data_IF_018805822577
#
_entry.id   IF_018805822577
#
_cell.length_a   1.000
_cell.length_b   1.000
_cell.length_c   1.000
_cell.angle_alpha   90.00
_cell.angle_beta   90.00
_cell.angle_gamma   90.00
#
_symmetry.space_group_name_H-M   'P 1'
#
loop_
_entity.id
_entity.type
_entity.pdbx_description
1 polymer ?
#
# COMPACT_ATOMS: atom_id res chain seq x y z
N UNK A 1 6.03 -14.24 25.42
CA UNK A 1 5.08 -14.02 24.52
C UNK A 1 5.51 -12.66 24.02
N UNK A 2 5.46 -13.42 22.37
CA UNK A 2 6.19 -12.68 21.16
C UNK A 2 4.81 -12.27 20.52
N UNK A 3 4.86 -10.84 20.83
CA UNK A 3 3.85 -9.68 20.08
C UNK A 3 4.34 -9.62 18.52
N UNK A 4 3.62 -10.52 17.46
CA UNK A 4 3.17 -10.75 16.51
C UNK A 4 3.28 -9.21 15.51
N UNK A 5 3.40 -8.29 15.53
CA UNK A 5 2.63 -7.31 14.86
C UNK A 5 2.96 -6.69 13.67
N UNK A 6 1.39 -6.95 13.08
CA UNK A 6 1.20 -7.08 11.85
C UNK A 6 2.04 -5.89 11.07
N UNK A 7 2.20 -6.42 9.80
CA UNK A 7 2.47 -5.76 8.38
C UNK A 7 1.97 -4.17 8.40
N UNK A 8 2.90 -2.96 8.09
CA UNK A 8 2.67 -1.98 7.64
C UNK A 8 2.88 -2.00 6.26
N UNK A 9 1.25 -1.59 5.59
CA UNK A 9 0.67 -2.19 4.55
C UNK A 9 1.10 -1.86 3.01
N UNK A 10 1.33 -0.58 3.10
CA UNK A 10 1.80 -0.27 1.40
C UNK A 10 3.11 -0.36 1.02
N UNK A 11 4.22 -0.84 1.49
CA UNK A 11 5.47 -1.50 1.52
C UNK A 11 6.23 -2.51 2.33
N UNK A 12 5.47 -2.97 3.72
CA UNK A 12 5.92 -3.79 4.29
C UNK A 12 5.75 -5.23 4.54
N UNK A 13 4.97 -5.86 3.52
CA UNK A 13 5.05 -6.95 3.69
C UNK A 13 5.85 -7.80 3.13
N UNK A 14 7.60 -7.44 3.81
CA UNK A 14 8.80 -8.03 3.33
C UNK A 14 9.42 -7.55 5.03
N UNK A 15 9.12 -7.54 6.30
CA UNK A 15 10.27 -8.06 7.14
C UNK A 15 10.29 -9.24 7.73
N UNK A 16 10.48 -10.21 7.20
CA UNK A 16 10.94 -12.04 7.72
C UNK A 16 12.47 -12.19 7.34
N UNK A 17 13.01 -11.72 8.96
CA UNK A 17 14.63 -12.63 9.29
C UNK A 17 14.84 -11.37 10.05
N UNK A 18 15.00 -11.87 11.21
CA UNK A 18 15.76 -13.33 11.89
C UNK A 18 15.27 -13.55 13.03
N UNK A 19 14.97 -14.84 13.83
CA UNK A 19 15.75 -15.27 14.91
C UNK A 19 15.31 -16.74 14.72
N UNK A 20 15.80 -17.71 14.68
CA UNK A 20 15.24 -19.17 14.87
C UNK A 20 16.72 -19.52 15.85
N UNK A 21 16.33 -19.73 16.86
CA UNK A 21 16.94 -20.44 17.75
C UNK A 21 15.71 -21.58 18.91
N UNK A 22 15.86 -22.87 18.93
CA UNK A 22 15.07 -23.54 19.56
C UNK A 22 14.46 -23.05 21.23
N UNK A 23 13.59 -23.58 21.26
CA UNK A 23 13.27 -24.95 22.34
C UNK A 23 11.87 -25.64 22.41
N UNK A 24 12.34 -27.19 21.53
CA UNK A 24 11.59 -28.47 21.94
C UNK A 24 10.74 -27.88 23.30
N UNK A 25 9.43 -28.13 23.65
CA UNK A 25 8.71 -29.11 24.57
C UNK A 25 7.01 -29.19 24.63
N UNK A 26 7.55 -30.86 23.66
CA UNK A 26 6.58 -31.79 24.25
C UNK A 26 5.75 -31.16 25.44
N UNK A 27 4.52 -31.49 25.89
CA UNK A 27 3.84 -31.92 26.61
C UNK A 27 2.18 -31.81 26.19
N UNK A 28 2.30 -33.04 26.35
CA UNK A 28 0.89 -33.86 26.25
C UNK A 28 -0.24 -33.97 27.81
N UNK A 29 -1.14 -32.96 27.68
CA UNK A 29 -2.13 -33.51 28.54
C UNK A 29 -3.67 -33.05 28.18
N UNK A 30 -3.94 -33.93 27.70
CA UNK A 30 -5.54 -34.29 27.75
C UNK A 30 -5.65 -34.14 28.95
N UNK A 31 -7.05 -33.05 29.38
CA UNK A 31 -8.31 -33.03 30.29
C UNK A 31 -9.48 -32.20 29.62
N UNK A 32 -10.67 -32.78 29.79
CA UNK A 32 -11.76 -31.99 28.79
C UNK A 32 -12.55 -31.58 30.51
N UNK A 33 -12.20 -30.58 30.75
CA UNK A 33 -13.22 -30.17 30.74
C UNK A 33 -14.29 -28.55 30.91
N UNK A 34 -15.38 -29.20 30.30
CA UNK A 34 -16.55 -28.34 29.89
C UNK A 34 -16.51 -27.15 31.22
N UNK A 35 -16.51 -25.69 30.59
CA UNK A 35 -17.37 -24.57 31.17
C UNK A 35 -17.84 -24.07 30.24
N UNK A 36 -18.49 -24.03 29.62
CA UNK A 36 -19.12 -22.71 28.61
C UNK A 36 -19.52 -21.49 29.77
N UNK A 37 -18.86 -20.52 30.00
CA UNK A 37 -19.04 -19.35 30.27
C UNK A 37 -19.14 -17.83 29.15
N UNK A 38 -20.20 -18.47 28.29
CA UNK A 38 -20.58 -17.60 27.16
C UNK A 38 -21.15 -16.09 27.77
N UNK A 39 -20.12 -15.48 28.79
CA UNK A 39 -20.04 -13.77 28.68
C UNK A 39 -19.00 -13.29 27.92
N UNK A 40 -19.28 -13.57 26.44
CA UNK A 40 -18.63 -12.96 25.36
C UNK A 40 -18.96 -11.02 25.82
N UNK A 41 -18.62 -10.36 26.42
CA UNK A 41 -19.01 -9.12 26.44
C UNK A 41 -19.00 -8.91 24.87
N UNK A 42 -19.90 -7.91 24.30
CA UNK A 42 -19.56 -7.24 22.36
C UNK A 42 -18.37 -6.97 22.75
N UNK A 43 -17.85 -7.61 21.41
CA UNK A 43 -16.47 -7.06 20.84
C UNK A 43 -16.43 -5.56 21.01
N UNK A 44 -15.40 -4.84 20.97
CA UNK A 44 -15.35 -3.49 21.58
C UNK A 44 -15.79 -2.61 19.84
N UNK A 45 -16.87 -2.24 19.53
CA UNK A 45 -17.20 -1.45 18.48
C UNK A 45 -16.58 0.15 18.06
N UNK A 46 -15.45 -0.11 17.26
CA UNK A 46 -14.60 1.19 16.91
C UNK A 46 -15.42 2.01 15.64
N UNK A 47 -15.60 2.82 16.02
CA UNK A 47 -16.19 3.82 14.87
C UNK A 47 -15.05 3.98 13.57
N UNK A 48 -15.60 3.19 12.46
CA UNK A 48 -14.59 3.69 11.49
C UNK A 48 -13.86 5.27 11.40
N UNK A 49 -12.90 5.66 11.02
CA UNK A 49 -12.80 7.16 10.96
C UNK A 49 -13.33 7.71 10.12
N UNK A 50 -13.15 9.45 9.69
CA UNK A 50 -14.15 10.01 8.64
C UNK A 50 -13.40 9.12 7.42
N UNK A 51 -13.83 9.18 6.14
CA UNK A 51 -13.73 8.55 4.69
C UNK A 51 -12.94 10.20 4.38
N UNK A 52 -11.32 10.18 4.38
CA UNK A 52 -10.38 11.25 3.59
C UNK A 52 -11.29 11.44 2.04
N UNK A 53 -11.00 12.81 1.73
CA UNK A 53 -11.48 13.39 0.51
C UNK A 53 -10.78 14.44 -0.47
N UNK A 54 -10.46 14.40 -1.76
CA UNK A 54 -9.77 16.23 -2.00
C UNK A 54 -9.87 17.06 -1.59
N UNK A 55 -9.00 17.95 -1.47
CA UNK A 55 -8.89 18.94 -1.14
C UNK A 55 -9.37 20.00 -1.91
N UNK A 56 -8.90 19.71 -3.76
CA UNK A 56 -9.64 20.51 -4.63
C UNK A 56 -10.08 19.80 -5.58
N UNK A 57 -10.99 20.47 -6.33
CA UNK A 57 -11.76 19.82 -7.49
C UNK A 57 -11.07 19.22 -8.52
N UNK A 58 -11.53 18.25 -9.15
CA UNK A 58 -10.72 17.43 -10.47
C UNK A 58 -10.81 18.34 -11.52
N UNK A 59 -9.25 18.30 -11.81
CA UNK A 59 -8.86 19.50 -12.95
C UNK A 59 -9.40 18.72 -14.17
N UNK A 60 -10.42 18.87 -15.01
CA UNK A 60 -10.52 18.09 -16.51
C UNK A 60 -9.64 18.18 -17.22
N UNK A 61 -8.50 18.78 -17.16
CA UNK A 61 -7.92 19.40 -17.82
C UNK A 61 -6.18 19.09 -17.60
N UNK A 62 -5.75 17.81 -16.88
CA UNK A 62 -4.75 17.61 -16.21
C UNK A 62 -3.90 17.19 -17.08
N UNK A 63 -2.75 17.01 -17.56
CA UNK A 63 -2.22 16.43 -18.14
C UNK A 63 -1.05 15.60 -17.15
N UNK A 64 -1.52 13.91 -17.30
CA UNK A 64 -0.11 13.60 -16.82
C UNK A 64 1.01 13.35 -17.33
N UNK A 65 2.03 13.12 -16.42
CA UNK A 65 3.49 13.32 -17.09
C UNK A 65 3.35 11.36 -17.28
N UNK A 66 2.62 10.57 -16.35
CA UNK A 66 2.90 9.62 -16.86
C UNK A 66 1.18 8.59 -16.97
N UNK A 67 0.87 8.21 -18.25
CA UNK A 67 -0.34 7.49 -18.51
C UNK A 67 -0.50 6.30 -17.27
N UNK A 68 0.74 5.79 -16.70
CA UNK A 68 -0.11 4.61 -15.43
C UNK A 68 0.13 4.99 -14.57
N UNK A 69 0.42 6.45 -14.02
CA UNK A 69 0.42 7.10 -12.62
C UNK A 69 -0.39 8.45 -12.80
N UNK A 70 -1.65 8.71 -13.29
CA UNK A 70 -2.01 10.03 -13.72
C UNK A 70 -1.74 11.26 -13.07
N UNK A 71 -1.39 11.01 -11.32
CA UNK A 71 -1.32 11.69 -9.96
C UNK A 71 -2.34 13.09 -10.45
N UNK A 72 -3.45 12.92 -11.06
CA UNK A 72 -4.50 14.14 -11.16
C UNK A 72 -5.12 14.66 -10.07
N UNK A 73 -4.70 15.88 -9.81
CA UNK A 73 -5.73 16.55 -8.57
C UNK A 73 -7.28 16.54 -8.57
N UNK A 74 -7.63 16.15 -7.47
CA UNK A 74 -8.95 15.68 -7.01
C UNK A 74 -9.64 14.94 -7.19
N UNK A 75 -9.23 14.07 -7.68
CA UNK A 75 -9.07 12.79 -8.13
C UNK A 75 -9.03 11.52 -6.99
N UNK A 76 -10.22 10.35 -6.89
CA UNK A 76 -10.56 9.63 -5.55
C UNK A 76 -10.53 8.18 -6.24
N UNK A 77 -9.95 7.07 -5.87
CA UNK A 77 -9.98 5.58 -6.39
C UNK A 77 -10.24 4.93 -5.10
N UNK A 78 -10.78 4.11 -5.05
CA UNK A 78 -11.40 3.25 -4.05
C UNK A 78 -11.14 1.81 -4.34
N UNK A 79 -10.97 1.48 -2.98
CA UNK A 79 -10.33 -0.38 -3.12
C UNK A 79 -10.99 -1.31 -2.22
N UNK A 80 -11.37 -2.55 -2.52
CA UNK A 80 -11.29 -3.48 -1.26
C UNK A 80 -9.76 -4.15 -1.39
N UNK A 81 -9.33 -4.17 0.39
CA UNK A 81 -8.55 -5.60 0.03
C UNK A 81 -9.09 -6.71 0.92
N UNK A 82 -8.74 -7.86 0.29
CA UNK A 82 -8.92 -9.32 1.25
C UNK A 82 -7.47 -9.74 1.27
N UNK A 83 -7.69 -10.01 2.66
CA UNK A 83 -6.39 -10.52 2.74
C UNK A 83 -6.34 -12.14 2.83
N UNK A 84 -5.00 -12.73 3.05
CA UNK A 84 -4.99 -14.05 3.44
C UNK A 84 -5.88 -14.47 4.28
N UNK A 85 -6.20 -13.69 5.18
CA UNK A 85 -6.83 -14.15 6.25
C UNK A 85 -8.14 -13.31 6.13
N UNK A 86 -9.21 -13.67 6.78
CA UNK A 86 -10.58 -13.49 6.42
C UNK A 86 -10.70 -11.84 6.65
N UNK A 87 -9.94 -11.22 7.05
CA UNK A 87 -9.83 -9.80 7.14
C UNK A 87 -10.07 -9.07 5.81
N UNK A 88 -11.01 -8.05 5.84
CA UNK A 88 -11.46 -7.06 4.67
C UNK A 88 -11.00 -5.79 5.01
N UNK A 89 -10.49 -5.58 4.04
CA UNK A 89 -10.25 -3.52 4.26
C UNK A 89 -10.74 -3.19 2.89
N UNK A 90 -11.41 -1.35 3.25
CA UNK A 90 -11.39 -0.65 2.69
C UNK A 90 -10.39 0.36 2.50
N UNK A 91 -10.14 0.79 0.95
CA UNK A 91 -8.70 1.95 0.67
C UNK A 91 -9.60 3.10 -0.24
N UNK A 92 -9.41 3.92 0.54
CA UNK A 92 -9.82 5.28 -0.15
C UNK A 92 -8.51 5.97 -0.36
N UNK A 93 -8.07 6.36 -1.62
CA UNK A 93 -6.92 7.10 -2.01
C UNK A 93 -7.43 8.40 -2.96
N UNK A 94 -6.49 9.45 -2.82
CA UNK A 94 -7.00 11.03 -3.01
C UNK A 94 -5.26 11.66 -3.62
N UNK A 95 -5.86 12.20 -4.53
CA UNK A 95 -4.66 13.12 -5.10
C UNK A 95 -5.00 14.63 -4.98
N UNK A 96 -4.05 15.29 -4.46
CA UNK A 96 -4.00 17.06 -4.12
C UNK A 96 -2.68 17.36 -5.07
N UNK A 97 -2.79 18.03 -5.63
CA UNK A 97 -1.90 19.30 -5.75
C UNK A 97 -1.04 20.36 -4.36
N UNK A 98 -0.19 20.38 -4.60
CA UNK A 98 0.36 21.53 -3.88
C UNK A 98 1.74 22.12 -4.57
N UNK A 99 2.48 23.26 -3.78
CA UNK A 99 3.98 23.59 -3.59
C UNK A 99 4.53 23.53 -2.32
N UNK A 100 5.44 23.36 -2.64
CA UNK A 100 7.38 22.98 -1.51
C UNK A 100 8.11 23.24 -2.51
N UNK A 101 9.21 24.11 -1.48
CA UNK A 101 9.88 24.50 -2.17
C UNK A 101 9.86 25.67 -3.68
N UNK A 102 8.67 26.14 -3.88
CA UNK A 102 8.31 26.54 -5.51
C UNK A 102 8.31 25.99 -6.31
N UNK A 103 8.17 23.93 -5.79
CA UNK A 103 8.12 23.15 -6.59
C UNK A 103 6.56 22.77 -6.74
N UNK A 104 6.17 22.42 -7.89
CA UNK A 104 5.03 21.97 -7.80
C UNK A 104 4.70 20.46 -7.10
N UNK A 105 4.30 19.87 -6.25
CA UNK A 105 4.28 18.13 -5.67
C UNK A 105 2.84 18.03 -5.83
N UNK A 106 2.78 16.67 -5.73
CA UNK A 106 1.27 15.86 -6.22
C UNK A 106 1.42 15.22 -4.93
N UNK A 107 0.28 15.40 -3.78
CA UNK A 107 0.21 14.41 -2.69
C UNK A 107 -0.88 13.35 -3.25
N UNK A 108 -0.54 12.05 -2.86
CA UNK A 108 -1.21 11.11 -2.81
C UNK A 108 -1.64 10.27 -1.74
N UNK A 109 -2.85 10.35 -0.59
CA UNK A 109 -3.45 10.13 0.47
C UNK A 109 -3.93 8.96 0.35
N UNK A 110 -3.65 7.79 1.24
CA UNK A 110 -4.31 6.22 1.16
C UNK A 110 -4.93 6.17 2.86
N UNK A 111 -5.82 5.97 2.78
CA UNK A 111 -6.67 5.96 4.08
C UNK A 111 -7.10 4.03 4.23
N UNK A 112 -6.78 3.58 4.98
CA UNK A 112 -6.92 1.83 4.72
C UNK A 112 -7.65 1.59 6.39
N UNK A 113 -9.10 1.11 6.16
CA UNK A 113 -9.92 0.95 7.45
C UNK A 113 -10.15 -0.35 7.16
N UNK A 114 -9.99 -1.34 7.87
CA UNK A 114 -10.30 -2.75 8.23
C UNK A 114 -12.23 -2.59 8.50
N UNK A 115 -13.37 -3.35 7.92
CA UNK A 115 -14.58 -3.73 7.80
C UNK A 115 -14.51 -4.95 8.40
N UNK A 116 -14.14 -5.93 8.70
CA UNK A 116 -14.23 -7.14 8.52
C UNK A 116 -14.48 -7.48 10.67
N UNK A 117 -14.65 -6.41 11.00
CA UNK A 117 -15.29 -6.33 12.34
C UNK A 117 -14.33 -6.66 13.64
N UNK A 118 -13.18 -6.68 13.01
CA UNK A 118 -12.40 -8.04 14.85
C UNK A 118 -11.51 -6.50 14.92
N UNK A 119 -11.14 -5.53 14.60
CA UNK A 119 -9.93 -5.17 14.94
C UNK A 119 -10.31 -3.25 14.53
N UNK A 120 -9.56 -2.28 15.68
CA UNK A 120 -9.45 -0.86 14.73
C UNK A 120 -8.46 -0.66 14.70
N UNK A 121 -7.81 -1.12 13.16
CA UNK A 121 -7.16 -0.60 12.53
C UNK A 121 -7.72 0.49 11.38
N UNK A 122 -6.76 1.59 11.31
CA UNK A 122 -6.50 2.67 10.42
C UNK A 122 -5.24 2.89 10.38
N UNK A 123 -4.76 2.86 8.99
CA UNK A 123 -3.66 3.45 8.17
C UNK A 123 -4.02 4.42 7.35
N UNK A 124 -2.96 5.53 7.78
CA UNK A 124 -2.75 6.71 6.37
C UNK A 124 -1.38 6.18 5.66
N UNK A 125 -1.07 6.42 4.28
CA UNK A 125 0.18 6.66 3.90
C UNK A 125 -0.08 7.63 2.70
N UNK A 126 0.96 8.74 3.23
CA UNK A 126 0.93 9.66 2.64
C UNK A 126 1.94 9.79 1.21
N UNK A 127 1.99 9.98 0.44
CA UNK A 127 3.19 9.71 -0.54
C UNK A 127 3.42 11.26 -1.58
N UNK A 128 4.17 11.44 -1.62
CA UNK A 128 4.31 12.69 -2.34
C UNK A 128 5.37 13.13 -3.96
N UNK A 129 5.12 13.32 -5.28
CA UNK A 129 5.80 12.94 -6.14
C UNK A 129 5.93 14.31 -6.62
N UNK A 130 6.96 14.47 -7.79
CA UNK A 130 7.13 14.87 -8.32
C UNK A 130 7.06 14.65 -9.65
N UNK A 131 6.59 15.74 -10.75
CA UNK A 131 6.85 15.61 -11.84
C UNK A 131 8.01 15.95 -12.72
N UNK A 132 8.79 15.85 -13.78
CA UNK A 132 9.54 15.93 -14.32
C UNK A 132 9.95 15.43 -15.90
N UNK A 133 9.32 16.46 -16.50
CA UNK A 133 9.18 15.73 -18.13
C UNK A 133 8.09 14.71 -17.77
N UNK A 134 7.80 13.62 -18.51
CA UNK A 134 7.54 12.52 -18.54
C UNK A 134 7.58 11.59 -17.70
N UNK A 135 8.51 11.94 -16.74
CA UNK A 135 8.93 11.17 -15.28
C UNK A 135 8.05 11.76 -13.95
N UNK A 136 7.80 10.37 -13.12
CA UNK A 136 7.25 11.21 -11.84
C UNK A 136 8.08 10.36 -11.09
N UNK A 137 9.05 11.50 -10.16
CA UNK A 137 9.89 10.87 -9.04
C UNK A 137 9.14 11.07 -7.31
N UNK A 138 8.98 9.95 -7.38
CA UNK A 138 8.29 9.91 -5.60
C UNK A 138 9.15 10.33 -4.67
N UNK A 139 9.47 11.37 -3.51
CA UNK A 139 10.48 11.74 -2.89
C UNK A 139 10.16 11.86 -1.87
N UNK A 140 9.17 11.05 -1.24
CA UNK A 140 8.63 11.30 0.13
C UNK A 140 7.60 10.00 0.34
N UNK A 141 7.21 9.08 1.77
CA UNK A 141 6.57 8.08 1.74
C UNK A 141 5.99 8.37 3.49
N UNK A 142 5.29 8.26 4.21
CA UNK A 142 5.40 8.09 5.64
C UNK A 142 3.81 7.11 6.10
N UNK A 143 3.98 6.66 6.33
CA UNK A 143 2.67 5.66 6.75
C UNK A 143 2.16 5.95 8.28
N UNK A 144 1.30 6.26 9.27
CA UNK A 144 0.71 6.24 10.42
C UNK A 144 -0.54 5.14 10.65
N UNK A 145 -0.14 4.21 11.38
CA UNK A 145 -1.10 3.41 11.71
C UNK A 145 -1.63 3.28 13.42
N UNK A 146 -2.63 3.59 13.16
CA UNK A 146 -2.99 3.03 14.52
C UNK A 146 -4.27 1.54 14.35
N UNK A 147 -3.60 0.90 15.70
CA UNK A 147 -4.14 -0.14 15.53
C UNK A 147 -4.17 -0.97 17.13
N UNK A 148 -5.72 -0.86 17.96
CA UNK A 148 -6.06 -1.07 19.13
C UNK A 148 -5.92 0.41 19.95
N UNK A 149 -6.07 1.36 19.52
CA UNK A 149 -5.31 2.48 20.23
C UNK A 149 -3.82 2.79 19.94
N UNK A 150 -3.31 1.76 19.74
CA UNK A 150 -1.63 2.12 19.62
C UNK A 150 -1.09 2.99 18.42
N UNK A 151 -0.42 3.84 18.53
CA UNK A 151 -0.09 4.18 17.36
C UNK A 151 1.79 3.63 16.77
N UNK A 152 1.79 3.56 15.56
CA UNK A 152 2.99 3.15 14.98
C UNK A 152 3.42 4.11 13.94
N UNK A 153 4.49 4.84 13.43
CA UNK A 153 4.81 4.98 12.28
C UNK A 153 5.47 4.78 11.49
N UNK A 154 6.18 4.54 10.12
CA UNK A 154 7.49 4.56 9.13
C UNK A 154 7.16 6.03 8.12
N UNK A 155 8.55 6.04 8.11
CA UNK A 155 8.53 6.83 6.83
C UNK A 155 10.00 6.26 6.07
N UNK A 156 9.87 6.40 4.36
CA UNK A 156 10.90 5.66 3.67
C UNK A 156 11.57 6.88 3.17
N UNK A 157 12.71 6.93 3.48
CA UNK A 157 13.92 8.05 2.65
C UNK A 157 14.71 7.14 1.28
N UNK A 158 13.96 7.96 0.16
CA UNK A 158 14.49 7.52 -1.33
C UNK A 158 16.14 8.10 -1.18
N UNK A 159 16.90 7.60 -2.02
CA UNK A 159 18.46 7.94 -1.91
C UNK A 159 18.18 9.31 -2.71
N UNK A 160 17.66 8.92 -4.07
CA UNK A 160 17.55 10.22 -4.96
C UNK A 160 16.04 10.22 -5.41
N UNK A 161 15.34 10.25 -4.83
CA UNK A 161 13.64 10.39 -5.56
C UNK A 161 13.26 8.52 -5.83
N UNK A 162 12.26 8.34 -6.05
CA UNK A 162 12.07 7.19 -6.84
C UNK A 162 11.76 7.77 -8.25
N UNK A 163 12.00 7.24 -9.53
CA UNK A 163 11.97 7.50 -11.49
C UNK A 163 11.09 6.47 -10.97
N UNK A 164 9.48 6.23 -11.66
CA UNK A 164 8.92 5.85 -12.40
C UNK A 164 8.79 6.15 -13.62
N UNK A 165 9.81 5.27 -14.75
CA UNK A 165 10.13 5.37 -15.78
C UNK A 165 8.85 6.15 -17.09
N UNK A 166 9.01 7.29 -17.76
CA UNK A 166 7.79 8.04 -18.43
C UNK A 166 7.65 6.66 -19.34
N UNK A 167 6.53 6.74 -20.03
CA UNK A 167 5.49 5.45 -21.07
C UNK A 167 6.77 5.37 -22.21
N UNK A 168 7.61 6.18 -23.07
CA UNK A 168 8.52 5.82 -23.47
C UNK A 168 9.60 4.22 -23.02
N UNK A 169 9.68 4.43 -22.28
CA UNK A 169 10.24 3.42 -21.21
C UNK A 169 9.73 2.07 -21.60
N UNK A 170 8.36 1.91 -21.15
CA UNK A 170 7.35 1.09 -20.29
C UNK A 170 7.29 -0.09 -21.87
N UNK A 171 7.97 -1.01 -21.85
CA UNK A 171 7.64 -2.04 -22.44
C UNK A 171 8.17 -3.83 -22.12
N UNK A 172 7.39 -4.75 -22.67
CA UNK A 172 7.37 -5.88 -22.04
C UNK A 172 9.03 -6.12 -21.43
N UNK A 173 9.33 -6.62 -20.89
CA UNK A 173 10.71 -7.05 -20.76
C UNK A 173 11.26 -5.50 -20.18
N UNK A 174 10.97 -4.24 -19.84
CA UNK A 174 11.56 -3.15 -18.94
C UNK A 174 11.80 -3.57 -17.58
N UNK A 175 12.56 -2.93 -17.15
CA UNK A 175 12.90 -3.26 -15.38
C UNK A 175 13.56 -1.77 -15.01
N UNK A 176 12.84 -1.78 -14.00
CA UNK A 176 13.30 -0.41 -13.30
C UNK A 176 13.90 -0.93 -11.43
N UNK A 177 14.26 -0.35 -10.64
CA UNK A 177 14.02 -0.29 -8.99
C UNK A 177 13.94 0.71 -8.48
N UNK A 178 13.74 0.88 -7.27
CA UNK A 178 13.32 1.99 -6.25
C UNK A 178 14.82 1.37 -4.73
N UNK A 179 15.13 2.23 -4.96
CA UNK A 179 16.13 2.04 -3.55
C UNK A 179 15.60 2.88 -2.04
N UNK A 180 15.61 2.95 -1.05
CA UNK A 180 14.90 3.03 0.02
C UNK A 180 15.73 3.10 1.45
N UNK A 181 16.17 3.99 2.08
CA UNK A 181 15.59 3.17 3.87
C UNK A 181 14.49 3.71 4.64
N UNK A 182 14.55 3.16 5.62
CA UNK A 182 13.03 3.01 6.63
C UNK A 182 13.40 3.28 7.78
N UNK A 183 12.58 3.98 8.59
CA UNK A 183 12.82 4.35 9.80
C UNK A 183 11.47 4.30 10.18
N UNK A 184 11.26 3.21 11.28
CA UNK A 184 10.39 3.04 12.25
C UNK A 184 10.07 3.53 13.46
N UNK A 185 8.46 3.90 13.75
CA UNK A 185 8.43 4.93 14.89
C UNK A 185 7.13 3.61 15.65
N UNK A 186 7.47 2.94 16.66
CA UNK A 186 6.65 2.01 17.33
C UNK A 186 6.27 2.30 18.94
N UNK A 187 5.45 1.71 19.26
CA UNK A 187 4.86 2.42 20.32
C UNK A 187 5.48 1.98 21.50
N UNK A 188 5.71 3.40 22.47
CA UNK A 188 6.56 3.50 23.67
C UNK A 188 8.14 3.01 23.31
N UNK A 189 8.44 3.31 21.75
CA UNK A 189 10.29 2.78 21.72
C UNK A 189 10.38 3.88 21.03
N UNK A 190 12.13 3.81 21.17
CA UNK A 190 12.27 4.98 20.42
C UNK A 190 12.01 4.86 18.72
N UNK A 191 12.36 5.98 17.59
CA UNK A 191 12.79 5.99 16.25
C UNK A 191 13.63 4.62 16.33
N UNK A 192 13.58 3.53 15.44
CA UNK A 192 14.56 2.88 14.96
C UNK A 192 15.11 2.99 13.30
N UNK A 193 16.14 2.92 12.60
CA UNK A 193 16.43 3.01 11.65
C UNK A 193 17.44 1.69 11.06
N UNK A 194 17.23 1.49 10.03
CA UNK A 194 18.05 0.25 9.72
C UNK A 194 18.59 1.30 8.86
N UNK A 195 20.18 1.10 8.41
CA UNK A 195 20.77 1.90 7.26
C UNK A 195 20.95 0.72 5.84
N UNK A 196 20.64 -0.08 6.28
CA UNK A 196 20.66 -1.03 5.07
C UNK A 196 19.34 -0.63 4.81
N UNK A 197 19.74 -0.17 2.88
CA UNK A 197 19.16 0.45 1.72
C UNK A 197 18.26 -1.14 1.15
N UNK A 198 16.65 -0.77 1.68
CA UNK A 198 15.94 -1.64 0.87
C UNK A 198 15.72 -1.45 -0.63
N UNK A 199 16.04 -2.53 -1.79
CA UNK A 199 15.81 -2.26 -3.10
C UNK A 199 14.55 -3.05 -3.76
N UNK A 200 13.67 -2.42 -3.78
CA UNK A 200 12.39 -3.33 -5.13
C UNK A 200 12.59 -2.88 -6.34
N UNK A 201 12.82 -4.12 -6.60
CA UNK A 201 12.63 -4.19 -8.34
C UNK A 201 11.08 -4.60 -8.99
N UNK A 202 11.20 -3.80 -9.94
CA UNK A 202 10.03 -4.10 -10.86
C UNK A 202 10.46 -4.65 -12.37
N UNK A 203 9.56 -4.99 -12.80
CA UNK A 203 9.98 -5.55 -14.18
C UNK A 203 8.36 -5.86 -14.73
N UNK A 204 8.06 -5.06 -15.69
CA UNK A 204 6.91 -5.25 -16.74
C UNK A 204 7.28 -6.62 -17.56
N UNK A 205 6.05 -7.17 -17.38
CA UNK A 205 5.49 -8.84 -17.69
C UNK A 205 4.79 -8.81 -19.24
N UNK A 206 4.00 -7.46 -19.39
CA UNK A 206 3.39 -6.97 -20.62
C UNK A 206 1.91 -6.79 -20.37
N UNK A 207 1.14 -6.54 -21.17
CA UNK A 207 -0.47 -5.54 -21.18
C UNK A 207 -1.41 -7.30 -21.16
N UNK A 208 -2.10 -6.83 -20.46
CA UNK A 208 -3.62 -8.06 -20.31
C UNK A 208 -4.20 -7.71 -19.72
N UNK A 209 -5.60 -8.13 -20.20
CA UNK A 209 -7.00 -7.73 -19.82
C UNK A 209 -7.15 -8.22 -18.42
N UNK A 210 -7.52 -6.94 -17.53
CA UNK A 210 -7.69 -6.99 -16.11
C UNK A 210 -9.15 -6.72 -15.55
N UNK A 211 -9.96 -7.89 -15.06
CA UNK A 211 -11.41 -7.33 -14.72
C UNK A 211 -10.99 -7.33 -12.95
N UNK A 212 -11.73 -6.25 -12.64
CA UNK A 212 -12.04 -5.70 -11.27
C UNK A 212 -13.50 -5.35 -10.69
N UNK A 213 -14.11 -4.78 -10.04
CA UNK A 213 -15.06 -4.69 -9.43
C UNK A 213 -15.54 -3.37 -10.21
N UNK A 214 -14.76 -2.57 -10.45
CA UNK A 214 -15.12 -1.35 -10.96
C UNK A 214 -15.10 -1.50 -12.59
N UNK A 215 -14.42 -2.64 -13.55
CA UNK A 215 -14.77 -2.26 -14.56
C UNK A 215 -13.96 -3.44 -15.29
N UNK A 216 -13.88 -3.99 -16.62
CA UNK A 216 -12.99 -4.68 -17.53
C UNK A 216 -11.90 -3.65 -18.01
N UNK A 217 -10.71 -3.81 -17.80
CA UNK A 217 -9.64 -2.87 -18.82
C UNK A 217 -8.73 -3.76 -19.34
N UNK A 218 -7.69 -3.34 -20.00
CA UNK A 218 -6.32 -3.20 -20.59
C UNK A 218 -5.22 -2.70 -19.84
N UNK A 219 -4.73 -3.81 -19.18
CA UNK A 219 -3.65 -3.03 -18.34
C UNK A 219 -2.66 -3.32 -18.44
N UNK A 220 -1.37 -2.60 -18.12
CA UNK A 220 0.09 -3.31 -18.09
C UNK A 220 0.41 -4.25 -16.41
N UNK A 221 0.82 -5.26 -16.85
CA UNK A 221 1.68 -6.11 -15.60
C UNK A 221 2.77 -5.95 -15.16
N UNK A 222 3.16 -5.54 -14.03
CA UNK A 222 4.11 -5.09 -13.06
C UNK A 222 4.58 -5.87 -12.27
N UNK A 223 4.92 -7.15 -12.22
CA UNK A 223 6.21 -7.61 -11.21
C UNK A 223 6.98 -7.15 -10.46
N UNK A 224 6.75 -6.92 -9.03
CA UNK A 224 7.43 -6.31 -8.11
C UNK A 224 8.02 -7.76 -6.92
N UNK A 225 9.26 -7.65 -6.72
CA UNK A 225 10.29 -8.01 -6.18
C UNK A 225 11.25 -7.00 -5.16
N UNK A 226 11.24 -7.71 -3.59
CA UNK A 226 12.16 -7.04 -3.26
C UNK A 226 13.28 -7.90 -2.88
N UNK A 227 14.36 -7.20 -2.60
CA UNK A 227 15.69 -8.10 -2.36
C UNK A 227 16.34 -9.01 -1.36
N UNK A 228 16.32 -10.07 -1.36
CA UNK A 228 16.36 -10.97 -0.14
C UNK A 228 15.15 -11.84 -0.18
N UNK A 229 13.80 -11.21 -0.65
CA UNK A 229 12.63 -12.28 -0.44
C UNK A 229 12.23 -12.64 -1.87
N UNK A 230 11.22 -13.91 -1.88
CA UNK A 230 11.06 -15.17 -2.91
C UNK A 230 9.48 -14.35 -3.00
N UNK A 231 9.00 -13.65 -2.20
CA UNK A 231 7.46 -12.93 -2.47
C UNK A 231 7.42 -11.80 -3.70
N UNK A 232 6.94 -12.29 -4.52
CA UNK A 232 6.67 -11.59 -5.69
C UNK A 232 5.28 -10.72 -5.59
N UNK A 233 4.92 -9.80 -6.14
CA UNK A 233 3.66 -8.79 -5.82
C UNK A 233 3.04 -8.54 -7.34
N UNK A 234 2.07 -9.28 -8.02
CA UNK A 234 1.68 -8.17 -9.26
C UNK A 234 1.12 -7.42 -9.26
N UNK A 235 1.06 -6.42 -9.94
CA UNK A 235 0.41 -5.25 -10.20
C UNK A 235 -0.14 -5.02 -11.39
N UNK A 236 -0.82 -3.95 -11.53
CA UNK A 236 -2.10 -4.14 -12.67
C UNK A 236 -2.63 -2.74 -13.04
N UNK A 237 -1.27 -2.35 -13.56
CA UNK A 237 -1.52 -0.44 -13.86
C UNK A 237 -2.60 0.16 -15.32
N UNK A 238 -3.74 0.69 -15.53
CA UNK A 238 -4.30 0.74 -16.33
C UNK A 238 -4.16 2.76 -17.31
N UNK A 239 -3.72 2.65 -17.96
CA UNK A 239 -3.42 3.97 -18.82
C UNK A 239 -4.99 5.11 -18.13
N UNK A 240 -3.92 6.25 -17.92
CA UNK A 240 -5.99 6.80 -16.96
C UNK A 240 -6.46 6.66 -15.98
N UNK A 241 -5.68 5.88 -15.13
CA UNK A 241 -6.23 5.18 -14.13
C UNK A 241 -5.43 4.68 -13.00
N UNK A 242 -4.31 4.55 -13.03
CA UNK A 242 -2.73 4.43 -12.54
C UNK A 242 -3.05 2.86 -12.30
N UNK A 243 -3.04 2.18 -10.79
CA UNK A 243 -3.17 0.83 -10.40
C UNK A 243 -4.50 0.60 -10.20
N UNK A 244 -4.84 -0.51 -10.59
CA UNK A 244 -6.52 -1.39 -10.53
C UNK A 244 -6.72 -2.98 -9.69
N UNK A 245 -5.26 -3.15 -9.76
CA UNK A 245 -5.20 -4.54 -9.02
C UNK A 245 -3.86 -4.54 -8.31
N UNK A 246 -3.95 -5.39 -7.45
CA UNK A 246 -2.52 -5.90 -6.77
C UNK A 246 -2.78 -7.35 -6.56
N UNK A 247 -1.97 -8.43 -6.55
CA UNK A 247 -1.73 -9.88 -6.15
C UNK A 247 -0.57 -10.23 -5.63
N UNK A 248 -0.79 -10.32 -3.99
CA UNK A 248 0.83 -10.75 -3.37
C UNK A 248 0.68 -12.44 -3.72
N UNK A 249 1.89 -12.99 -3.30
CA UNK A 249 2.14 -14.69 -3.59
C UNK A 249 1.53 -15.35 -1.83
N UNK A 250 1.10 -13.73 -1.32
CA UNK A 250 0.88 -14.87 -0.02
C UNK A 250 -0.88 -15.08 0.13
N UNK A 251 -1.44 -14.40 -1.30
CA UNK A 251 -2.63 -14.50 -1.05
C UNK A 251 -3.49 -13.26 -0.98
N UNK A 252 -2.99 -12.21 -0.62
CA UNK A 252 -3.22 -10.67 -0.56
C UNK A 252 -4.18 -10.36 -1.82
N UNK A 253 -5.18 -9.94 -1.82
CA UNK A 253 -5.66 -8.92 -3.35
C UNK A 253 -6.09 -7.67 -3.22
N UNK A 254 -5.50 -6.98 -3.85
CA UNK A 254 -6.95 -5.21 -3.60
C UNK A 254 -7.03 -4.82 -4.63
N UNK A 255 -8.42 -4.78 -5.33
CA UNK A 255 -9.07 -4.47 -6.20
C UNK A 255 -9.90 -3.29 -6.37
N UNK A 256 -9.60 -2.76 -7.65
CA UNK A 256 -10.10 -1.17 -7.70
C UNK A 256 -11.83 -1.47 -7.98
N UNK A 257 -12.65 -0.97 -6.96
CA UNK A 257 -14.08 -0.64 -6.97
C UNK A 257 -14.41 0.42 -7.60
N UNK A 258 -14.33 1.61 -7.10
CA UNK A 258 -14.48 2.95 -7.58
C UNK A 258 -13.63 3.80 -7.95
N UNK A 259 -14.06 4.77 -9.17
CA UNK A 259 -12.82 5.55 -8.66
C UNK A 259 -13.72 7.13 -10.07
N UNK A 260 -12.91 8.23 -9.46
CA UNK A 260 -13.69 9.81 -10.11
C UNK A 260 -12.44 10.38 -10.05
N UNK A 261 -12.64 11.18 -10.87
CA UNK A 261 -12.11 12.37 -11.44
C UNK A 261 -10.57 11.89 -12.64
N UNK A 262 -10.62 10.75 -12.81
CA UNK A 262 -9.93 9.96 -13.37
C UNK A 262 -10.75 9.67 -15.20
N UNK A 263 -10.18 9.09 -16.00
CA UNK A 263 -10.14 8.83 -16.95
C UNK A 263 -9.24 7.98 -17.88
N UNK A 264 -9.95 6.56 -17.75
CA UNK A 264 -9.12 5.40 -18.53
C UNK A 264 -8.37 5.78 -20.02
N UNK A 265 -7.67 5.66 -20.43
CA UNK A 265 -6.95 5.67 -22.06
C UNK A 265 -7.90 4.09 -22.61
N UNK A 266 -8.74 4.79 -23.67
CA UNK A 266 -8.87 2.97 -24.48
C UNK A 266 -7.63 2.44 -24.88
#
# INVERSE_FOLDING_TARGET
>A
MVLRFFAILLLATVINACDSNSRNSNSNSSNPNSNANSNTAPAPTFAPPEPIRPTSAADPNFKAANAYFPLAPGSTLKYTIHYASPIIANVIVVVDAGQEDGKKVFTQTWQIVDTGGGDEKNETTVRKYVMEGDNVRQVYEKTENTFRGQKSSSELKFKDGTIMPGLSSIRPGASWAQTFSQVFQLPNQPPASDDKTITVSMKVSGRESVTVPAGKFTGLKVIRSVSGNKLEISEYYVPGLGLVKREGGDGTRMELTEFSGLKPAE
#
